data_IF_468996125768
#
_entry.id   IF_468996125768
#
_cell.length_a   1.000
_cell.length_b   1.000
_cell.length_c   1.000
_cell.angle_alpha   90.00
_cell.angle_beta   90.00
_cell.angle_gamma   90.00
#
_symmetry.space_group_name_H-M   'P 1'
#
loop_
_entity.id
_entity.type
_entity.pdbx_description
1 polymer ?
#
# COMPACT_ATOMS: atom_id res chain seq x y z
N UNK A 1 -15.97 17.10 -7.31
CA UNK A 1 -14.96 16.15 -7.31
C UNK A 1 -14.24 16.60 -7.92
N UNK A 2 -12.64 16.78 -7.48
CA UNK A 2 -11.43 16.74 -8.52
C UNK A 2 -10.90 15.83 -8.71
N UNK A 3 -11.05 15.36 -10.11
CA UNK A 3 -9.84 14.33 -10.23
C UNK A 3 -8.67 13.95 -10.26
N UNK A 4 -7.28 13.53 -9.41
CA UNK A 4 -5.83 13.77 -9.85
C UNK A 4 -4.93 12.59 -10.57
N UNK A 5 -4.39 12.38 -11.19
CA UNK A 5 -4.36 11.53 -12.19
C UNK A 5 -2.91 11.13 -11.02
N UNK A 6 -3.15 9.42 -10.71
CA UNK A 6 -2.46 8.72 -9.99
C UNK A 6 -1.99 7.48 -10.09
N UNK A 7 -1.22 6.42 -10.06
CA UNK A 7 -0.94 5.38 -9.69
C UNK A 7 -0.14 4.68 -8.16
N UNK A 8 -0.63 3.90 -7.56
CA UNK A 8 0.05 3.36 -7.09
C UNK A 8 1.54 2.73 -7.02
N UNK A 9 1.94 2.32 -7.85
CA UNK A 9 2.94 1.89 -8.56
C UNK A 9 3.90 2.57 -8.68
N UNK A 10 3.64 3.72 -8.92
CA UNK A 10 5.01 4.57 -9.18
C UNK A 10 5.14 5.26 -7.77
N UNK A 11 6.08 6.14 -8.04
CA UNK A 11 7.24 7.03 -6.94
C UNK A 11 6.00 8.45 -7.00
N UNK A 12 5.84 8.69 -5.38
CA UNK A 12 4.70 10.15 -5.44
C UNK A 12 3.33 9.89 -5.62
N UNK A 13 3.24 8.57 -5.95
CA UNK A 13 1.86 7.91 -6.35
C UNK A 13 1.55 8.77 -7.81
N UNK A 14 2.81 8.90 -8.89
CA UNK A 14 2.39 9.12 -10.15
C UNK A 14 1.49 10.73 -10.19
N UNK A 15 1.34 11.47 -9.29
CA UNK A 15 0.91 12.72 -9.36
C UNK A 15 1.67 13.60 -9.93
N UNK A 16 1.58 14.73 -10.22
CA UNK A 16 1.82 15.63 -10.72
C UNK A 16 2.47 17.08 -9.71
N UNK A 17 2.94 17.92 -9.54
CA UNK A 17 3.42 18.59 -8.57
C UNK A 17 2.94 19.30 -8.49
N UNK A 18 2.14 19.66 -9.40
CA UNK A 18 0.86 20.70 -8.90
C UNK A 18 -0.60 20.27 -8.25
N UNK A 19 -0.95 18.96 -8.13
CA UNK A 19 -1.83 18.09 -7.43
C UNK A 19 -1.06 17.82 -6.12
N UNK A 20 -0.03 17.81 -6.16
CA UNK A 20 0.89 17.05 -4.96
C UNK A 20 0.75 18.31 -4.03
N UNK A 21 0.98 19.34 -4.69
CA UNK A 21 1.16 20.67 -3.99
C UNK A 21 -0.62 21.53 -3.16
N UNK A 22 -1.25 20.86 -4.16
CA UNK A 22 -2.96 21.26 -4.18
C UNK A 22 -3.45 20.28 -2.70
N UNK A 23 -3.05 19.32 -2.70
CA UNK A 23 -3.16 18.04 -1.77
C UNK A 23 -3.01 18.17 -0.57
N UNK A 24 -1.15 18.56 -0.86
CA UNK A 24 -0.57 18.63 0.63
C UNK A 24 -1.10 19.62 1.88
N UNK A 25 -1.42 21.00 0.59
CA UNK A 25 -2.11 22.55 1.27
C UNK A 25 -3.15 21.92 1.66
N UNK A 26 -4.35 21.53 1.20
CA UNK A 26 -5.47 21.39 1.77
C UNK A 26 -5.83 20.27 2.04
N UNK A 27 -5.75 19.06 2.18
CA UNK A 27 -6.32 17.71 2.50
C UNK A 27 -5.96 17.90 4.39
N UNK A 28 -7.32 17.50 5.01
CA UNK A 28 -7.09 17.15 6.44
C UNK A 28 -7.88 15.96 6.49
N UNK A 29 -8.15 15.14 5.94
CA UNK A 29 -8.49 13.26 5.92
C UNK A 29 -7.82 12.73 4.81
N UNK A 30 -7.37 11.88 5.07
CA UNK A 30 -6.97 10.70 3.93
C UNK A 30 -7.82 9.19 3.35
N UNK A 31 -8.54 9.11 3.09
CA UNK A 31 -9.00 7.48 2.71
C UNK A 31 -7.98 6.62 1.86
N UNK A 32 -7.41 5.65 2.36
CA UNK A 32 -6.80 4.67 1.87
C UNK A 32 -7.52 3.51 1.86
N UNK A 33 -8.16 3.48 0.51
CA UNK A 33 -8.79 2.47 -0.20
C UNK A 33 -8.59 1.63 -1.42
N UNK A 34 -6.96 2.18 -1.94
CA UNK A 34 -6.59 1.73 -2.72
C UNK A 34 -5.68 0.44 -2.94
N UNK A 35 -6.20 -0.88 -3.35
CA UNK A 35 -5.50 -1.86 -2.99
C UNK A 35 -5.83 -2.75 -4.72
N UNK A 36 -5.27 -3.35 -5.06
CA UNK A 36 -5.01 -5.17 -5.86
C UNK A 36 -5.79 -5.73 -4.55
N UNK A 37 -6.60 -6.76 -5.27
CA UNK A 37 -7.73 -7.45 -4.19
C UNK A 37 -7.47 -8.84 -5.08
N UNK A 38 -6.41 -9.16 -6.12
CA UNK A 38 -7.39 -10.49 -6.92
C UNK A 38 -5.94 -11.31 -6.16
N UNK A 39 -6.50 -12.47 -5.76
CA UNK A 39 -5.76 -13.28 -4.96
C UNK A 39 -4.77 -14.34 -6.16
N UNK A 40 -5.10 -14.04 -7.19
CA UNK A 40 -3.59 -15.02 -7.84
C UNK A 40 -3.21 -13.38 -8.65
N UNK A 41 -2.54 -12.81 -7.56
CA UNK A 41 -1.80 -11.64 -8.40
C UNK A 41 -0.70 -11.73 -8.11
N UNK A 42 0.33 -11.58 -8.68
CA UNK A 42 1.60 -11.67 -8.57
C UNK A 42 2.17 -10.84 -7.26
N UNK A 43 3.06 -11.51 -6.36
CA UNK A 43 3.23 -11.13 -4.91
C UNK A 43 3.85 -9.37 -5.24
N UNK A 44 5.26 -9.30 -6.98
CA UNK A 44 5.98 -8.01 -7.05
C UNK A 44 4.50 -7.37 -7.53
N UNK A 45 3.76 -7.47 -7.61
CA UNK A 45 2.47 -6.57 -8.51
C UNK A 45 1.82 -6.05 -7.26
N UNK A 46 1.68 -7.10 -6.31
CA UNK A 46 0.47 -7.10 -4.79
C UNK A 46 1.46 -5.93 -4.11
N UNK A 47 2.81 -6.64 -4.16
CA UNK A 47 3.89 -5.22 -2.99
C UNK A 47 4.04 -4.02 -3.27
N UNK A 48 4.06 -3.89 -4.63
CA UNK A 48 3.91 -2.42 -5.76
C UNK A 48 2.47 -1.77 -4.95
N UNK A 49 1.42 -2.33 -5.06
CA UNK A 49 0.50 -1.31 -4.81
C UNK A 49 0.39 -1.62 -3.46
N UNK A 50 0.21 -2.32 -2.78
CA UNK A 50 -0.97 -2.82 -1.35
C UNK A 50 -0.04 -2.27 -0.46
N UNK A 51 1.09 -2.22 -0.52
CA UNK A 51 3.04 -2.01 0.31
C UNK A 51 3.32 -0.72 -0.17
N UNK A 52 4.29 -0.87 -1.14
CA UNK A 52 4.70 -0.16 -2.03
C UNK A 52 4.12 1.50 -1.57
N UNK A 53 3.15 1.76 -2.55
CA UNK A 53 1.71 2.38 -2.30
C UNK A 53 0.83 2.98 -1.24
N UNK A 54 0.85 2.24 -0.52
CA UNK A 54 0.80 2.55 0.64
C UNK A 54 1.79 3.55 1.71
N UNK A 55 3.02 2.88 1.76
CA UNK A 55 3.92 3.91 2.24
C UNK A 55 4.20 5.08 1.42
N UNK A 56 4.26 5.68 -0.01
CA UNK A 56 4.02 6.84 -0.76
C UNK A 56 2.75 7.20 -0.10
N UNK A 57 1.08 6.69 -0.05
CA UNK A 57 0.17 7.26 0.54
C UNK A 57 0.48 8.05 2.11
N UNK A 58 1.10 7.17 2.82
CA UNK A 58 1.92 7.64 4.00
C UNK A 58 2.99 9.22 3.85
N UNK A 59 3.86 8.56 2.89
CA UNK A 59 4.86 10.10 2.49
C UNK A 59 3.89 11.28 2.39
N UNK A 60 3.09 11.11 1.35
CA UNK A 60 2.27 12.26 1.24
C UNK A 60 1.09 12.85 2.36
N UNK A 61 0.60 11.96 3.58
CA UNK A 61 0.19 12.44 4.28
C UNK A 61 1.16 12.94 5.78
N UNK A 62 2.00 12.48 5.62
CA UNK A 62 2.99 13.42 6.10
C UNK A 62 3.45 14.70 6.36
N UNK A 63 3.18 14.62 4.58
CA UNK A 63 3.66 16.64 3.84
C UNK A 63 2.64 16.98 3.65
N UNK A 64 1.27 16.75 4.65
CA UNK A 64 -0.61 17.29 4.26
C UNK A 64 -0.05 18.10 5.70
N UNK A 65 -0.26 19.81 5.61
CA UNK A 65 -0.03 20.75 6.37
C UNK A 65 -1.21 20.30 7.57
N UNK A 66 -2.55 20.40 7.16
CA UNK A 66 -3.56 20.13 8.03
C UNK A 66 -4.50 18.99 8.35
N UNK A 67 -3.37 17.64 8.17
CA UNK A 67 -3.94 16.48 8.39
C UNK A 67 -4.41 16.08 9.54
N UNK A 68 -5.78 15.73 9.58
CA UNK A 68 -6.44 15.53 11.14
C UNK A 68 -6.00 13.42 11.39
N UNK A 69 -6.57 12.95 10.35
CA UNK A 69 -6.71 11.67 10.39
C UNK A 69 -6.46 10.81 8.69
N UNK A 70 -5.34 9.87 8.97
CA UNK A 70 -5.91 8.91 7.88
C UNK A 70 -6.20 7.66 8.04
N UNK A 71 -7.36 7.48 7.19
CA UNK A 71 -7.96 5.35 7.64
C UNK A 71 -7.49 5.40 6.37
N UNK A 72 -7.02 3.81 6.64
CA UNK A 72 -6.87 2.41 6.06
C UNK A 72 -7.43 1.72 6.32
N UNK A 73 -8.30 1.39 4.74
CA UNK A 73 -9.26 0.57 4.47
C UNK A 73 -8.43 -1.17 4.11
N UNK A 74 -8.04 -2.44 5.16
CA UNK A 74 -7.73 -3.13 5.34
C UNK A 74 -9.03 -4.51 4.70
N UNK A 75 -8.55 -5.77 4.83
CA UNK A 75 -9.43 -6.88 4.73
C UNK A 75 -9.23 -7.91 5.72
N UNK A 76 -10.09 -8.64 6.18
CA UNK A 76 -10.15 -9.95 7.03
C UNK A 76 -9.14 -11.04 6.36
N UNK A 77 -8.43 -10.41 5.61
CA UNK A 77 -8.15 -12.10 4.49
C UNK A 77 -5.98 -11.59 5.02
N UNK A 78 -5.85 -10.62 5.66
CA UNK A 78 -4.61 -10.31 5.87
C UNK A 78 -4.35 -11.20 6.85
N UNK A 79 -4.71 -11.81 7.89
CA UNK A 79 -4.09 -12.86 8.86
C UNK A 79 -4.70 -14.41 8.68
N UNK A 80 -5.24 -14.74 7.39
CA UNK A 80 -5.85 -15.96 7.22
C UNK A 80 -5.01 -17.17 7.38
N UNK A 81 -3.79 -17.26 8.08
CA UNK A 81 -3.05 -18.32 9.10
C UNK A 81 -3.33 -18.11 10.46
N UNK A 82 -3.98 -17.36 10.76
CA UNK A 82 -4.62 -17.54 12.34
C UNK A 82 -5.77 -17.81 12.38
N UNK A 83 -6.26 -18.73 13.37
CA UNK A 83 -7.47 -19.17 13.13
C UNK A 83 -8.88 -18.23 13.92
N UNK A 84 -8.33 -17.36 14.73
CA UNK A 84 -9.25 -16.40 15.25
C UNK A 84 -8.63 -15.31 15.09
N UNK A 85 -9.30 -14.00 14.43
CA UNK A 85 -8.25 -12.73 14.45
C UNK A 85 -9.16 -11.92 15.58
N UNK A 86 -8.21 -11.77 15.99
CA UNK A 86 -8.47 -10.75 17.27
C UNK A 86 -8.19 -8.74 16.49
N UNK A 87 -8.85 -7.92 17.67
CA UNK A 87 -8.50 -6.75 17.11
C UNK A 87 -7.38 -6.30 17.80
N UNK A 88 -5.85 -6.56 16.93
CA UNK A 88 -4.72 -5.70 17.57
C UNK A 88 -3.60 -6.11 16.35
N UNK A 89 -2.65 -5.28 16.68
CA UNK A 89 -1.72 -5.48 15.37
C UNK A 89 -0.83 -6.82 16.22
N UNK A 90 -0.29 -7.40 14.15
CA UNK A 90 -0.12 -8.89 14.25
C UNK A 90 1.77 -8.48 14.02
N UNK A 91 2.42 -9.30 14.80
CA UNK A 91 3.61 -9.10 14.07
C UNK A 91 3.72 -9.60 12.83
N UNK A 92 4.51 -8.85 12.18
CA UNK A 92 4.80 -9.78 10.20
C UNK A 92 5.83 -10.27 10.45
N UNK A 93 5.83 -11.30 9.33
CA UNK A 93 6.84 -12.43 9.66
C UNK A 93 8.42 -12.00 8.69
N UNK A 94 7.87 -11.08 8.44
CA UNK A 94 9.45 -10.21 8.18
C UNK A 94 9.05 -9.19 8.00
N UNK A 95 10.28 -8.20 7.59
CA UNK A 95 10.32 -6.44 7.32
C UNK A 95 9.65 -6.56 6.15
N UNK A 96 9.63 -4.82 5.91
CA UNK A 96 9.20 -4.47 5.04
C UNK A 96 10.24 -4.53 3.76
N UNK A 97 11.53 -3.80 4.05
CA UNK A 97 12.78 -4.37 3.15
C UNK A 97 12.51 -5.36 2.53
N UNK A 98 12.63 -6.77 3.70
CA UNK A 98 13.00 -8.02 3.01
C UNK A 98 12.07 -8.37 2.27
N UNK A 99 10.76 -7.94 2.54
CA UNK A 99 9.20 -8.37 1.47
C UNK A 99 9.74 -7.43 0.01
N UNK A 100 9.95 -6.25 0.07
CA UNK A 100 10.39 -5.52 -0.94
C UNK A 100 11.48 -6.37 -2.10
N UNK A 101 12.53 -6.96 -0.79
CA UNK A 101 13.82 -7.88 -1.75
C UNK A 101 12.92 -9.09 -2.60
N UNK A 102 12.46 -9.28 -1.91
CA UNK A 102 11.80 -11.16 -2.32
C UNK A 102 10.85 -10.51 -3.72
N UNK A 103 9.91 -9.48 -3.37
CA UNK A 103 9.12 -9.03 -4.98
C UNK A 103 10.17 -8.64 -5.93
N UNK A 104 11.29 -8.42 -5.88
CA UNK A 104 12.19 -7.91 -6.94
C UNK A 104 12.68 -9.15 -7.77
N UNK A 105 12.72 -10.40 -7.14
CA UNK A 105 13.25 -11.41 -7.62
C UNK A 105 12.17 -12.20 -8.98
N UNK A 106 13.11 -13.01 -9.31
CA UNK A 106 12.05 -13.07 -11.13
C UNK A 106 10.62 -14.08 -11.01
N UNK A 107 9.69 -13.63 -11.33
CA UNK A 107 8.60 -14.07 -11.52
C UNK A 107 8.33 -15.68 -11.14
N UNK A 108 9.23 -16.45 -12.13
CA UNK A 108 9.25 -17.95 -12.28
C UNK A 108 10.18 -18.38 -10.32
N UNK A 109 11.06 -17.89 -9.85
CA UNK A 109 11.66 -18.10 -8.64
C UNK A 109 10.60 -18.33 -7.34
N UNK A 110 9.76 -16.65 -7.65
CA UNK A 110 8.71 -16.31 -6.75
C UNK A 110 7.83 -17.22 -6.52
N UNK A 111 7.19 -17.59 -8.05
CA UNK A 111 6.27 -19.29 -7.90
C UNK A 111 6.39 -20.46 -7.56
N UNK A 112 7.81 -20.76 -7.98
CA UNK A 112 8.28 -21.58 -7.72
C UNK A 112 8.55 -22.22 -5.53
N UNK A 113 8.27 -20.62 -5.28
CA UNK A 113 8.23 -20.66 -3.28
C UNK A 113 7.39 -20.47 -2.68
N UNK A 114 6.03 -20.20 -3.10
CA UNK A 114 4.79 -19.53 -2.92
C UNK A 114 3.88 -20.69 -2.68
N UNK A 115 3.48 -20.38 -1.87
CA UNK A 115 2.04 -21.71 -1.50
C UNK A 115 1.10 -21.79 -2.64
N UNK A 116 0.71 -23.13 -3.21
CA UNK A 116 -0.52 -22.92 -4.34
C UNK A 116 -1.71 -22.90 -4.14
#
# INVERSE_FOLDING_TARGET
MVPIIGDMELPGLGMSDEDRKTITSKATIIINAAATVKFDEKLSTSTAINVKGTKEVLKLANECRNLKAITHISTAFSNTHVKYVEEKFYEPPMSVEALEAVSELNDEILESILPT
#
